data_IF_279512878818
#
_entry.id   IF_279512878818
#
_cell.length_a   1.000
_cell.length_b   1.000
_cell.length_c   1.000
_cell.angle_alpha   90.00
_cell.angle_beta   90.00
_cell.angle_gamma   90.00
#
_symmetry.space_group_name_H-M   'P 1'
#
loop_
_entity.id
_entity.type
_entity.pdbx_description
1 polymer ?
#
# COMPACT_ATOMS: atom_id res chain seq x y z
N UNK A 1 6.03 13.52 -19.36
CA UNK A 1 6.12 12.48 -18.32
C UNK A 1 4.46 11.73 -17.76
N UNK A 2 3.62 10.59 -18.26
CA UNK A 2 2.47 10.34 -17.35
C UNK A 2 2.37 10.32 -15.82
N UNK A 3 3.56 10.02 -15.36
CA UNK A 3 4.21 10.07 -14.23
C UNK A 3 4.77 11.34 -13.58
N UNK A 4 4.50 12.29 -13.40
CA UNK A 4 5.41 13.68 -12.92
C UNK A 4 6.11 13.32 -11.54
N UNK A 5 5.34 12.12 -10.91
CA UNK A 5 6.73 11.90 -9.82
C UNK A 5 7.57 11.05 -10.00
N UNK A 6 7.55 10.46 -11.41
CA UNK A 6 8.99 9.84 -11.43
C UNK A 6 10.30 10.99 -12.04
N UNK A 7 9.72 12.07 -12.49
CA UNK A 7 10.70 13.47 -13.22
C UNK A 7 10.37 14.07 -12.10
N UNK A 8 10.13 14.20 -11.17
CA UNK A 8 10.74 15.19 -9.75
C UNK A 8 12.19 14.63 -8.89
N UNK A 9 12.76 15.65 -8.62
CA UNK A 9 13.66 15.69 -8.19
C UNK A 9 13.90 15.25 -6.94
N UNK A 10 14.96 14.40 -6.17
CA UNK A 10 15.06 13.70 -4.55
C UNK A 10 15.00 15.19 -3.34
N UNK A 11 14.26 15.49 -2.74
CA UNK A 11 13.55 14.50 -1.86
C UNK A 11 12.17 13.60 -2.15
N UNK A 12 11.25 14.86 -3.24
CA UNK A 12 9.63 14.91 -3.73
C UNK A 12 9.92 13.58 -4.03
N UNK A 13 10.60 13.38 -4.94
CA UNK A 13 9.87 11.98 -5.76
C UNK A 13 9.99 10.83 -4.37
N UNK A 14 10.52 10.50 -3.64
CA UNK A 14 10.80 9.55 -2.80
C UNK A 14 9.14 9.76 -1.76
N UNK A 15 9.45 10.60 -1.38
CA UNK A 15 8.21 11.46 -0.65
C UNK A 15 7.04 10.78 -1.33
N UNK A 16 6.90 11.36 -2.43
CA UNK A 16 5.57 11.04 -3.24
C UNK A 16 5.60 9.71 -3.28
N UNK A 17 6.20 8.48 -3.85
CA UNK A 17 6.78 7.34 -3.96
C UNK A 17 5.65 6.76 -2.82
N UNK A 18 6.30 6.77 -1.71
CA UNK A 18 5.73 6.37 -0.21
C UNK A 18 4.15 7.12 -0.46
N UNK A 19 4.04 7.86 -0.21
CA UNK A 19 2.21 8.40 -0.39
C UNK A 19 1.88 7.44 -1.15
N UNK A 20 2.01 7.12 -2.52
CA UNK A 20 1.43 6.17 -3.57
C UNK A 20 1.40 5.19 -2.93
N UNK A 21 1.91 4.51 -1.79
CA UNK A 21 1.92 3.53 -1.27
C UNK A 21 0.51 3.26 -0.48
N UNK A 22 -0.10 4.65 0.25
CA UNK A 22 -0.52 4.82 1.22
C UNK A 22 -2.40 5.14 0.11
N UNK A 23 -1.75 6.01 -1.00
CA UNK A 23 -2.67 5.84 -1.63
C UNK A 23 -3.43 4.71 -1.82
N UNK A 24 -2.74 3.65 -2.41
CA UNK A 24 -3.22 2.18 -3.01
C UNK A 24 -3.83 1.81 -1.68
N UNK A 25 -3.43 1.33 -0.67
CA UNK A 25 -3.52 0.81 0.54
C UNK A 25 -4.96 1.60 0.94
N UNK A 26 -5.19 2.66 0.96
CA UNK A 26 -7.05 3.33 1.12
C UNK A 26 -7.63 2.86 0.15
N UNK A 27 -7.44 2.59 -1.39
CA UNK A 27 -8.48 2.65 -2.41
C UNK A 27 -8.31 1.13 -2.19
N UNK A 28 -7.68 0.18 -1.06
CA UNK A 28 -8.37 -0.87 -1.24
C UNK A 28 -9.24 -1.10 -0.03
N UNK A 29 -9.15 -0.06 1.01
CA UNK A 29 -10.23 -0.18 2.17
C UNK A 29 -11.48 0.79 1.62
N UNK A 30 -11.53 1.52 1.10
CA UNK A 30 -12.49 2.64 0.47
C UNK A 30 -11.94 2.81 -1.05
N UNK A 31 -12.82 2.10 -2.23
CA UNK A 31 -13.02 2.30 -3.52
C UNK A 31 -13.86 3.79 -3.44
N UNK A 32 -13.69 4.97 -2.76
CA UNK A 32 -14.33 6.51 -3.37
C UNK A 32 -14.05 6.55 -3.90
N UNK A 33 -13.11 6.87 -4.76
CA UNK A 33 -12.35 7.99 -5.44
C UNK A 33 -11.93 7.55 -6.32
N UNK A 34 -12.64 6.51 -7.39
CA UNK A 34 -11.97 6.14 -8.40
C UNK A 34 -11.91 7.15 -9.81
N UNK A 35 -10.29 6.97 -10.55
CA UNK A 35 -10.24 7.84 -11.56
C UNK A 35 -10.58 6.92 -12.83
N UNK A 36 -10.73 7.18 -14.18
CA UNK A 36 -10.62 6.26 -15.42
C UNK A 36 -9.05 6.55 -15.49
N UNK A 37 -8.47 7.62 -15.69
CA UNK A 37 -6.90 7.54 -16.08
C UNK A 37 -6.36 8.38 -14.77
N UNK A 38 -5.14 7.66 -14.06
CA UNK A 38 -4.16 8.77 -13.36
C UNK A 38 -3.32 9.29 -13.90
N UNK A 39 -3.42 10.12 -14.33
CA UNK A 39 -2.37 10.77 -15.00
C UNK A 39 -2.00 12.01 -14.59
N UNK A 40 -1.10 13.12 -15.14
CA UNK A 40 -0.07 14.43 -14.86
C UNK A 40 -1.51 14.83 -14.20
N UNK A 41 -1.13 15.65 -12.95
CA UNK A 41 -1.48 16.28 -11.98
C UNK A 41 -2.24 15.55 -10.85
N UNK A 42 -3.67 14.52 -11.45
CA UNK A 42 -4.04 14.21 -10.39
C UNK A 42 -3.94 13.68 -8.99
N UNK A 43 -2.52 13.33 -8.73
CA UNK A 43 -2.14 13.43 -7.43
C UNK A 43 -1.22 14.17 -7.10
N UNK A 44 -1.26 15.01 -6.04
CA UNK A 44 -0.42 16.06 -6.07
C UNK A 44 0.94 15.84 -5.24
N UNK A 45 1.88 16.36 -5.94
CA UNK A 45 3.31 16.06 -5.37
C UNK A 45 3.94 16.68 -3.76
N UNK A 46 4.07 15.63 -3.18
CA UNK A 46 4.78 15.72 -1.90
C UNK A 46 5.94 16.67 -1.44
N UNK A 47 6.35 18.34 -1.59
CA UNK A 47 7.30 18.91 -1.30
C UNK A 47 7.78 18.65 0.04
N UNK A 48 7.09 18.36 1.21
CA UNK A 48 7.94 18.89 1.76
C UNK A 48 7.25 17.45 3.05
N UNK A 49 8.22 17.24 4.04
CA UNK A 49 8.17 16.15 5.18
C UNK A 49 7.52 16.50 6.10
N UNK A 50 6.78 17.94 6.40
CA UNK A 50 5.46 17.66 7.26
C UNK A 50 4.22 18.30 6.73
N UNK A 51 3.64 17.60 5.51
CA UNK A 51 2.71 17.41 4.88
C UNK A 51 1.85 16.16 5.73
N UNK A 52 0.46 16.83 5.76
CA UNK A 52 -0.21 15.64 6.86
C UNK A 52 -0.60 14.44 6.13
N UNK A 53 -0.58 14.54 4.65
CA UNK A 53 -0.82 13.48 3.45
C UNK A 53 0.62 12.07 4.23
N UNK A 54 2.04 12.53 4.88
CA UNK A 54 2.73 11.40 5.38
C UNK A 54 2.12 10.81 6.18
N UNK A 55 1.24 11.22 6.99
CA UNK A 55 0.41 10.62 8.03
C UNK A 55 0.04 8.94 7.49
N UNK A 56 -1.06 8.92 6.14
CA UNK A 56 -1.12 8.02 5.67
C UNK A 56 -0.14 7.35 5.27
N UNK A 57 1.22 7.51 5.09
CA UNK A 57 2.08 6.11 4.69
C UNK A 57 2.55 6.07 5.82
N UNK A 58 2.76 6.90 7.31
CA UNK A 58 2.93 6.26 8.79
C UNK A 58 2.23 5.49 9.01
N UNK A 59 0.86 5.64 9.05
CA UNK A 59 -0.32 4.34 9.64
C UNK A 59 -0.14 2.83 9.03
N UNK A 60 -0.05 3.12 7.21
CA UNK A 60 0.43 1.77 6.43
C UNK A 60 1.51 1.21 7.00
N UNK A 61 2.33 2.02 7.15
CA UNK A 61 3.58 1.22 8.04
C UNK A 61 3.96 0.80 9.35
N UNK A 62 3.07 1.32 10.00
CA UNK A 62 2.43 0.94 11.47
C UNK A 62 1.68 -0.38 11.14
N UNK A 63 0.88 -0.24 10.40
CA UNK A 63 -0.01 -1.56 10.37
C UNK A 63 1.10 -2.83 9.75
N UNK A 64 1.79 -2.32 8.86
CA UNK A 64 2.55 -3.73 8.25
C UNK A 64 3.89 -4.30 9.63
N UNK A 65 3.58 -3.04 10.12
CA UNK A 65 4.91 -3.55 11.67
C UNK A 65 4.18 -4.24 12.51
N UNK A 66 2.62 -3.82 12.83
CA UNK A 66 2.16 -4.51 13.48
C UNK A 66 1.37 -6.09 13.33
N UNK A 67 1.49 -6.09 11.96
CA UNK A 67 1.00 -7.37 11.40
C UNK A 67 2.52 -8.64 11.45
N UNK A 68 3.76 -7.96 11.20
CA UNK A 68 4.66 -8.66 10.96
C UNK A 68 5.19 -9.16 12.51
N UNK A 69 4.97 -8.08 13.61
CA UNK A 69 4.80 -8.53 15.01
C UNK A 69 4.27 -9.49 15.18
N UNK A 70 2.58 -9.05 15.29
CA UNK A 70 1.81 -10.29 15.28
C UNK A 70 2.51 -11.73 15.01
N UNK A 71 3.01 -11.85 13.76
CA UNK A 71 3.83 -12.87 13.44
C UNK A 71 4.90 -13.67 14.21
N UNK A 72 5.06 -12.71 14.98
CA UNK A 72 6.62 -13.49 15.84
C UNK A 72 5.41 -13.78 17.41
N UNK A 73 4.90 -13.53 17.76
CA UNK A 73 4.12 -13.53 19.33
C UNK A 73 3.05 -14.57 19.00
N UNK A 74 2.09 -14.93 18.00
CA UNK A 74 1.31 -15.46 17.66
C UNK A 74 1.65 -17.42 17.30
N UNK A 75 0.52 -17.93 17.89
CA UNK A 75 1.10 -19.50 17.44
C UNK A 75 1.17 -19.85 16.33
N UNK A 76 1.94 -20.95 16.28
CA UNK A 76 2.32 -21.29 14.64
C UNK A 76 1.58 -21.69 13.48
N UNK A 77 -0.11 -22.07 13.69
CA UNK A 77 -0.92 -22.24 12.76
C UNK A 77 -1.50 -20.80 12.44
N UNK A 78 -1.72 -20.18 13.02
CA UNK A 78 -2.04 -18.62 12.93
C UNK A 78 -1.03 -17.95 12.30
N UNK A 79 0.17 -17.79 12.77
CA UNK A 79 1.29 -17.19 11.80
C UNK A 79 1.53 -17.56 10.45
N UNK A 80 1.00 -18.95 10.05
CA UNK A 80 0.98 -19.26 8.42
C UNK A 80 -0.33 -18.53 7.54
N UNK A 81 -1.32 -18.06 8.50
CA UNK A 81 -2.18 -17.58 7.71
C UNK A 81 -2.34 -16.28 7.60
N UNK A 82 -1.70 -15.39 8.48
CA UNK A 82 -0.84 -14.44 8.62
C UNK A 82 0.24 -13.83 7.48
N UNK A 83 1.05 -15.13 7.46
CA UNK A 83 2.23 -14.71 6.56
C UNK A 83 1.54 -14.86 5.12
N UNK A 84 0.95 -15.90 4.47
CA UNK A 84 0.48 -16.59 3.62
C UNK A 84 -0.58 -15.07 3.07
N UNK A 85 -1.42 -14.37 3.79
CA UNK A 85 -1.79 -13.50 3.62
C UNK A 85 -1.33 -12.02 3.14
N UNK A 86 -0.30 -11.95 4.02
CA UNK A 86 0.61 -10.78 4.01
C UNK A 86 1.90 -11.25 2.38
N UNK A 87 2.40 -12.18 2.26
CA UNK A 87 3.32 -12.33 0.70
C UNK A 87 2.01 -12.23 0.24
N UNK A 88 1.07 -12.71 -0.40
CA UNK A 88 0.08 -12.41 -1.20
C UNK A 88 -0.45 -10.95 -1.68
N UNK A 89 -0.32 -10.31 -0.46
CA UNK A 89 -0.61 -8.86 -0.57
C UNK A 89 0.75 -8.40 -1.27
N UNK A 90 1.51 -8.35 -0.57
CA UNK A 90 3.16 -7.96 -0.82
C UNK A 90 4.16 -8.16 -2.12
N UNK A 91 3.90 -9.32 -2.72
CA UNK A 91 4.61 -9.75 -3.50
C UNK A 91 4.22 -9.29 -4.72
N UNK A 92 3.11 -8.92 -5.31
CA UNK A 92 2.44 -8.45 -6.57
C UNK A 92 2.81 -6.82 -6.69
N UNK A 93 2.37 -6.48 -5.59
CA UNK A 93 2.64 -4.76 -4.93
C UNK A 93 4.14 -4.43 -4.82
N UNK A 94 4.78 -5.10 -4.51
CA UNK A 94 6.20 -5.13 -4.86
C UNK A 94 7.39 -4.18 -6.29
N UNK A 95 6.35 -5.21 -7.42
CA UNK A 95 6.69 -4.51 -8.34
C UNK A 95 6.51 -3.44 -9.16
N UNK A 96 5.47 -2.92 -8.24
CA UNK A 96 4.10 -1.90 -8.81
C UNK A 96 3.97 -0.90 -8.23
N UNK A 97 5.00 -0.95 -6.54
CA UNK A 97 5.24 0.38 -5.85
C UNK A 97 6.56 1.22 -6.34
N UNK A 98 6.93 1.36 -7.53
CA UNK A 98 8.01 2.55 -8.07
C UNK A 98 8.92 2.84 -7.01
N UNK A 99 9.27 2.12 -5.98
CA UNK A 99 10.43 2.10 -4.87
C UNK A 99 11.33 1.68 -5.25
N UNK A 100 11.57 0.46 -6.47
CA UNK A 100 13.11 -0.21 -7.11
C UNK A 100 13.41 0.66 -8.12
N UNK A 101 11.65 0.58 -9.28
CA UNK A 101 12.54 1.01 -10.48
C UNK A 101 11.06 2.26 -10.78
N UNK A 102 11.08 3.16 -10.81
CA UNK A 102 9.77 3.87 -11.42
C UNK A 102 9.13 3.42 -12.74
N UNK A 103 8.21 3.40 -12.44
CA UNK A 103 7.39 2.75 -13.53
C UNK A 103 6.29 3.86 -13.99
N UNK A 104 6.18 4.06 -15.16
CA UNK A 104 5.71 5.11 -16.14
C UNK A 104 3.93 5.25 -15.67
N UNK A 105 3.14 4.62 -14.76
CA UNK A 105 1.89 5.19 -13.93
C UNK A 105 2.10 5.56 -12.84
N UNK A 106 1.19 6.45 -12.11
CA UNK A 106 0.89 6.58 -11.08
C UNK A 106 0.09 6.05 -9.99
N UNK A 107 -0.96 5.37 -10.51
CA UNK A 107 -1.59 4.56 -9.64
C UNK A 107 -2.09 3.42 -10.90
N UNK A 108 -2.08 2.22 -10.54
CA UNK A 108 -2.90 1.12 -11.16
C UNK A 108 -3.57 0.28 -10.70
N UNK A 109 -5.24 0.71 -10.86
CA UNK A 109 -5.86 0.06 -10.31
C UNK A 109 -5.90 -1.27 -10.18
N UNK A 110 -5.94 -2.03 -11.57
CA UNK A 110 -5.40 -3.72 -12.04
C UNK A 110 -4.53 -4.19 -10.62
N UNK A 111 -3.30 -3.73 -10.68
CA UNK A 111 -2.67 -4.18 -10.07
C UNK A 111 -3.02 -4.48 -8.07
N UNK A 112 -4.04 -3.80 -8.03
CA UNK A 112 -4.51 -4.13 -6.61
C UNK A 112 -5.68 -5.42 -6.62
N UNK A 113 -5.63 -6.01 -7.39
CA UNK A 113 -6.59 -6.67 -7.94
C UNK A 113 -6.08 -8.11 -6.77
N UNK A 114 -4.81 -8.64 -7.16
CA UNK A 114 -3.62 -9.35 -6.39
C UNK A 114 -3.57 -9.61 -4.87
N UNK A 115 -3.37 -7.62 -4.53
CA UNK A 115 -3.24 -7.70 -2.92
C UNK A 115 -4.65 -7.70 -2.40
N UNK A 116 -6.01 -7.29 -3.08
CA UNK A 116 -6.90 -7.32 -2.28
C UNK A 116 -7.40 -9.21 -1.85
N UNK A 117 -6.82 -9.91 -2.57
CA UNK A 117 -6.94 -11.36 -2.31
C UNK A 117 -6.00 -11.44 -0.91
N UNK A 118 -5.25 -11.01 -0.66
CA UNK A 118 -4.86 -11.29 0.91
C UNK A 118 -4.84 -10.82 1.83
N UNK A 119 -5.99 -9.65 1.30
CA UNK A 119 -6.35 -8.37 2.46
C UNK A 119 -7.47 -9.01 2.71
N UNK A 120 -8.82 -9.47 2.24
CA UNK A 120 -9.74 -10.16 2.56
C UNK A 120 -9.35 -11.29 3.44
N UNK A 121 -8.33 -12.48 3.47
CA UNK A 121 -7.93 -12.95 4.27
C UNK A 121 -7.52 -12.89 5.72
N UNK A 122 -6.71 -11.92 5.43
CA UNK A 122 -6.04 -11.15 6.98
C UNK A 122 -7.43 -10.38 7.56
N UNK A 123 -8.25 -10.12 7.08
CA UNK A 123 -9.82 -9.41 7.26
C UNK A 123 -10.87 -10.37 7.91
N UNK A 124 -10.92 -11.39 6.79
CA UNK A 124 -11.70 -12.48 8.01
C UNK A 124 -10.93 -13.11 8.76
N UNK A 125 -9.56 -13.59 8.75
CA UNK A 125 -8.93 -14.20 10.23
C UNK A 125 -9.07 -13.21 11.30
N UNK A 126 -8.92 -11.88 10.87
CA UNK A 126 -8.86 -10.98 11.79
C UNK A 126 -10.50 -11.12 12.96
N UNK A 127 -11.50 -11.26 11.89
CA UNK A 127 -13.08 -11.20 12.69
C UNK A 127 -13.24 -12.70 13.23
N UNK A 128 -12.71 -13.78 12.52
CA UNK A 128 -12.92 -15.12 12.82
C UNK A 128 -12.17 -15.26 14.50
N UNK A 129 -11.56 -14.51 14.61
CA UNK A 129 -10.62 -14.43 16.50
C UNK A 129 -11.42 -13.38 17.22
N UNK A 130 -12.07 -12.28 16.92
CA UNK A 130 -12.78 -11.66 17.68
C UNK A 130 -14.48 -12.01 17.54
N UNK A 131 -14.85 -13.19 17.11
CA UNK A 131 -16.18 -13.89 17.25
C UNK A 131 -15.89 -15.01 17.98
N UNK A 132 -14.31 -16.12 18.00
CA UNK A 132 -14.56 -16.54 19.98
C UNK A 132 -14.23 -16.77 20.83
#
# INVERSE_FOLDING_TARGET
>A
FDNPAAAAETPTRQLTFNFLIALNSWLLLCPADLCCDWTMGSVPLILSWNDPRNLGTLTVYVILCAILWNIFWVDDTRSRILLMGLSMCVFPFLPASNLFFPVGFVVAERVLYAPSMGFCLLVAHGFSLLAT
#
